data_IF_952345637127
#
_entry.id   IF_952345637127
#
_cell.length_a   1.000
_cell.length_b   1.000
_cell.length_c   1.000
_cell.angle_alpha   90.00
_cell.angle_beta   90.00
_cell.angle_gamma   90.00
#
_symmetry.space_group_name_H-M   'P 1'
#
loop_
_entity.id
_entity.type
_entity.pdbx_description
1 polymer ?
#
# COMPACT_ATOMS: atom_id res chain seq x y z
N UNK A 1 -20.31 8.77 5.87
CA UNK A 1 -19.79 8.25 5.12
C UNK A 1 -18.82 7.76 6.87
N UNK A 2 -18.89 6.42 7.09
CA UNK A 2 -18.19 6.03 8.49
C UNK A 2 -16.61 6.18 8.66
N UNK A 3 -16.18 6.00 7.08
CA UNK A 3 -14.43 6.38 7.50
C UNK A 3 -14.37 8.25 7.09
N UNK A 4 -15.45 8.90 6.67
CA UNK A 4 -15.09 10.46 6.59
C UNK A 4 -15.54 11.16 8.09
N UNK A 5 -16.48 10.45 8.51
CA UNK A 5 -16.93 10.80 10.18
C UNK A 5 -15.82 10.28 10.60
N UNK A 6 -14.85 9.40 10.90
CA UNK A 6 -13.87 9.18 11.80
C UNK A 6 -12.29 10.74 11.42
N UNK A 7 -12.25 10.77 10.04
CA UNK A 7 -11.11 11.87 9.50
C UNK A 7 -11.60 13.18 9.85
N UNK A 8 -13.16 13.47 9.81
CA UNK A 8 -13.76 15.12 9.72
C UNK A 8 -12.68 15.64 11.11
N UNK A 9 -12.79 15.44 12.45
CA UNK A 9 -12.20 15.78 13.31
C UNK A 9 -10.53 16.01 13.30
N UNK A 10 -10.00 15.72 12.82
CA UNK A 10 -8.67 15.67 12.15
C UNK A 10 -8.28 16.69 11.19
N UNK A 11 -9.35 16.46 9.75
CA UNK A 11 -8.94 16.90 9.08
C UNK A 11 -10.80 17.46 8.08
N UNK A 12 -10.98 18.90 7.93
CA UNK A 12 -12.15 18.82 7.39
C UNK A 12 -12.20 18.81 6.20
N UNK A 13 -11.00 18.68 5.25
CA UNK A 13 -11.22 18.49 4.02
C UNK A 13 -10.92 17.80 3.27
N UNK A 14 -10.87 16.31 4.44
CA UNK A 14 -10.75 14.78 3.89
C UNK A 14 -12.16 14.43 3.13
N UNK A 15 -11.46 13.93 1.89
CA UNK A 15 -12.43 13.31 0.75
C UNK A 15 -12.63 11.84 1.03
N UNK A 16 -13.80 11.59 -0.07
CA UNK A 16 -13.80 10.01 -0.49
C UNK A 16 -14.28 9.88 -1.62
N UNK A 17 -13.83 9.01 -2.42
CA UNK A 17 -14.16 8.38 -3.77
C UNK A 17 -14.47 7.30 -3.81
N UNK A 18 -15.24 6.78 -4.50
CA UNK A 18 -15.94 5.24 -5.12
C UNK A 18 -15.15 4.89 -6.25
N UNK A 19 -14.71 4.06 -6.29
CA UNK A 19 -14.10 3.36 -7.41
C UNK A 19 -14.67 2.60 -8.23
N UNK A 20 -14.30 2.44 -9.36
CA UNK A 20 -14.94 1.84 -10.22
C UNK A 20 -15.10 -0.16 -9.93
N UNK A 21 -14.67 -0.57 -8.75
CA UNK A 21 -14.65 -1.58 -8.23
C UNK A 21 -15.70 -1.66 -6.40
N UNK A 22 -16.44 -2.32 -6.92
CA UNK A 22 -17.40 -2.46 -5.90
C UNK A 22 -16.58 -2.82 -4.46
N UNK A 23 -16.71 -2.03 -3.58
CA UNK A 23 -16.53 -2.44 -2.36
C UNK A 23 -14.97 -1.39 -1.88
N UNK A 24 -14.75 -0.93 -2.84
CA UNK A 24 -12.94 0.10 -3.29
C UNK A 24 -13.48 1.40 -2.79
N UNK A 25 -12.54 1.53 -1.82
CA UNK A 25 -12.90 3.25 -1.66
C UNK A 25 -11.06 3.73 -1.72
N UNK A 26 -11.27 5.24 -2.21
CA UNK A 26 -10.05 6.10 -2.17
C UNK A 26 -10.37 7.00 -1.00
N UNK A 27 -9.23 7.51 -0.11
CA UNK A 27 -9.46 8.46 0.85
C UNK A 27 -8.90 9.15 0.77
N UNK A 28 -8.53 10.63 0.50
CA UNK A 28 -7.94 11.62 0.57
C UNK A 28 -8.26 12.30 1.79
N UNK A 29 -7.03 12.70 2.06
CA UNK A 29 -6.71 13.43 3.85
C UNK A 29 -5.35 14.46 3.66
N UNK A 30 -5.36 15.37 4.29
CA UNK A 30 -4.18 16.18 4.73
C UNK A 30 -3.07 15.10 5.36
N UNK A 31 -3.62 14.48 6.69
CA UNK A 31 -2.64 13.51 7.30
C UNK A 31 -1.97 12.76 6.03
N UNK A 32 -0.70 12.42 7.12
CA UNK A 32 0.31 11.46 7.21
C UNK A 32 -0.09 9.81 6.61
N UNK A 33 -0.08 9.12 5.74
CA UNK A 33 -1.05 8.03 5.41
C UNK A 33 -0.96 6.92 6.75
N UNK A 34 -0.07 6.53 7.58
CA UNK A 34 0.35 5.85 8.49
C UNK A 34 -0.85 6.39 10.03
N UNK A 35 -0.83 7.98 10.21
CA UNK A 35 -1.40 8.72 10.86
C UNK A 35 -2.78 7.99 10.45
N UNK A 36 -3.54 8.75 9.50
CA UNK A 36 -5.17 8.22 8.78
C UNK A 36 -4.92 6.85 9.07
N UNK A 37 -4.37 5.98 8.73
CA UNK A 37 -4.50 4.65 9.13
C UNK A 37 -4.44 4.88 10.39
N UNK A 38 -3.60 5.25 11.58
CA UNK A 38 -3.93 5.20 12.64
C UNK A 38 -5.34 5.69 13.84
N UNK A 39 -5.82 6.44 12.87
CA UNK A 39 -7.03 7.00 13.45
C UNK A 39 -8.23 6.21 13.07
N UNK A 40 -7.88 5.44 11.59
CA UNK A 40 -8.92 4.69 11.11
C UNK A 40 -9.40 3.27 11.57
N UNK A 41 -8.15 3.08 12.22
CA UNK A 41 -7.75 1.43 12.82
C UNK A 41 -8.45 1.67 14.45
N UNK A 42 -8.43 2.92 15.20
CA UNK A 42 -9.21 2.89 16.31
C UNK A 42 -10.92 3.48 16.33
N UNK A 43 -11.03 3.85 14.86
CA UNK A 43 -13.29 4.06 15.05
C UNK A 43 -13.54 2.79 15.27
N UNK A 44 -14.69 2.73 15.58
CA UNK A 44 -16.08 1.72 15.40
C UNK A 44 -15.83 1.53 13.69
N UNK A 45 -16.17 0.20 13.31
CA UNK A 45 -16.32 -0.44 11.71
C UNK A 45 -17.30 -1.13 11.67
N UNK A 46 -18.56 -1.28 11.16
CA UNK A 46 -18.96 -2.19 11.26
C UNK A 46 -19.23 -2.50 9.58
N UNK A 47 -18.70 -2.12 8.38
CA UNK A 47 -18.56 -2.49 6.98
C UNK A 47 -17.10 -2.32 6.74
N UNK A 48 -16.13 -1.79 7.42
CA UNK A 48 -14.77 -2.40 6.61
C UNK A 48 -13.85 -3.08 7.30
N UNK A 49 -13.51 -3.84 5.80
CA UNK A 49 -12.80 -4.96 6.41
C UNK A 49 -11.46 -5.05 5.89
N UNK A 50 -11.32 -3.59 5.69
CA UNK A 50 -9.21 -3.65 5.70
C UNK A 50 -9.32 -1.92 4.85
N UNK A 51 -8.05 -1.73 5.71
CA UNK A 51 -7.79 -0.37 5.53
C UNK A 51 -6.08 -0.46 5.12
N UNK A 52 -5.77 0.24 4.31
CA UNK A 52 -3.88 -0.11 3.36
C UNK A 52 -3.71 1.59 3.16
N UNK A 53 -2.69 2.08 4.05
CA UNK A 53 -1.79 3.58 3.78
C UNK A 53 -1.33 3.55 2.40
N UNK A 54 -1.39 4.26 2.01
CA UNK A 54 -1.04 4.07 0.54
C UNK A 54 0.26 5.61 0.92
N UNK A 55 1.37 4.95 0.51
CA UNK A 55 2.99 6.31 0.90
C UNK A 55 3.04 7.12 -0.27
N UNK A 56 2.60 6.10 -1.89
CA UNK A 56 2.68 6.54 -2.77
C UNK A 56 1.67 6.21 -3.75
N UNK A 57 1.27 6.86 -4.88
CA UNK A 57 -0.02 6.82 -5.54
C UNK A 57 0.60 7.43 -6.57
N UNK A 58 0.66 6.29 -7.54
CA UNK A 58 0.96 6.31 -9.54
C UNK A 58 -0.18 6.13 -9.90
N UNK A 59 0.01 6.21 -11.34
CA UNK A 59 -0.64 5.81 -12.38
C UNK A 59 -0.23 4.23 -12.46
N UNK A 60 -1.20 2.80 -13.02
CA UNK A 60 -0.69 1.97 -13.10
C UNK A 60 0.14 1.55 -14.30
N UNK A 61 1.17 1.18 -14.16
CA UNK A 61 2.32 0.65 -14.71
C UNK A 61 2.91 0.30 -14.36
N UNK A 62 3.88 -0.98 -15.34
CA UNK A 62 4.65 -1.84 -14.65
C UNK A 62 6.00 -1.04 -13.80
N UNK A 63 6.94 -0.35 -14.96
CA UNK A 63 7.12 0.56 -14.82
C UNK A 63 7.43 1.05 -13.49
N UNK A 64 6.26 2.52 -13.39
CA UNK A 64 6.03 3.51 -12.19
C UNK A 64 6.45 2.52 -10.94
N UNK A 65 5.32 1.70 -11.21
CA UNK A 65 5.45 0.61 -9.63
C UNK A 65 6.47 0.02 -9.28
N UNK A 66 7.91 -0.03 -9.93
CA UNK A 66 9.25 -0.41 -10.12
C UNK A 66 9.69 0.58 -9.13
N UNK A 67 10.13 1.52 -10.39
CA UNK A 67 10.57 2.85 -9.61
C UNK A 67 10.11 3.67 -8.37
N UNK A 68 8.70 3.48 -8.20
CA UNK A 68 8.44 3.83 -6.99
C UNK A 68 8.65 2.96 -5.76
N UNK A 69 8.40 1.86 -6.01
CA UNK A 69 8.70 0.23 -4.80
C UNK A 69 10.27 0.75 -4.38
N UNK A 70 10.83 0.71 -5.29
CA UNK A 70 12.35 0.32 -5.51
C UNK A 70 13.08 1.83 -4.31
N UNK A 71 12.38 3.24 -4.87
CA UNK A 71 12.73 4.39 -4.43
C UNK A 71 11.87 4.45 -2.46
N UNK A 72 10.76 3.81 -2.66
CA UNK A 72 10.38 3.29 -1.26
C UNK A 72 11.02 2.80 -0.05
N UNK A 73 11.47 1.19 -1.27
CA UNK A 73 12.34 0.33 -0.37
C UNK A 73 13.78 1.31 0.21
N UNK A 74 14.55 1.47 -0.69
CA UNK A 74 15.86 2.11 -0.85
C UNK A 74 15.89 3.00 0.83
N UNK A 75 14.78 3.96 0.92
CA UNK A 75 14.56 5.02 2.19
C UNK A 75 14.54 4.05 3.81
N UNK A 76 14.26 2.87 3.54
CA UNK A 76 13.33 2.05 4.64
C UNK A 76 14.54 1.07 4.83
N UNK A 77 14.59 0.00 3.51
CA UNK A 77 15.29 -1.52 3.58
C UNK A 77 16.43 -0.89 4.04
N UNK A 78 17.24 -2.17 4.56
CA UNK A 78 18.53 -2.64 4.90
C UNK A 78 19.48 -3.53 4.10
N UNK A 79 20.32 -4.13 3.92
CA UNK A 79 20.21 -5.15 3.61
C UNK A 79 20.53 -6.63 4.51
N UNK A 80 20.52 -6.06 5.72
CA UNK A 80 20.25 -7.10 6.60
C UNK A 80 18.32 -7.25 7.10
N UNK A 81 17.98 -6.37 6.39
CA UNK A 81 16.46 -6.87 6.73
C UNK A 81 15.71 -7.97 5.58
N UNK A 82 14.71 -8.31 6.21
CA UNK A 82 13.67 -9.28 4.96
C UNK A 82 12.48 -8.53 4.27
N UNK A 83 12.23 -9.01 3.61
CA UNK A 83 10.46 -8.57 3.34
C UNK A 83 9.99 -9.10 2.89
N UNK A 84 8.72 -8.87 2.21
CA UNK A 84 7.47 -9.59 1.48
C UNK A 84 7.47 -8.86 0.80
N UNK A 85 6.60 -9.35 -0.77
CA UNK A 85 5.84 -8.14 -1.73
C UNK A 85 4.63 -8.69 -1.84
N UNK A 86 3.87 -7.54 -1.51
CA UNK A 86 1.71 -8.64 -1.67
C UNK A 86 1.44 -7.85 -2.18
N UNK A 87 0.48 -8.39 -2.67
CA UNK A 87 0.35 -7.46 -4.73
C UNK A 87 -1.46 -8.01 -4.55
N UNK A 88 -2.40 -6.75 -4.24
CA UNK A 88 -3.58 -6.89 -4.83
C UNK A 88 -3.96 -6.40 -6.04
N UNK A 89 -4.61 -6.81 -6.76
CA UNK A 89 -5.02 -6.70 -8.42
C UNK A 89 -6.32 -6.75 -8.34
N UNK A 90 -7.14 -5.82 -9.29
CA UNK A 90 -8.10 -4.91 -9.19
C UNK A 90 -7.98 -4.40 -10.89
N UNK A 91 -8.48 -5.02 -12.17
CA UNK A 91 -8.55 -4.43 -13.14
C UNK A 91 -7.43 -5.40 -14.26
N UNK A 92 -7.05 -4.88 -15.14
CA UNK A 92 -6.41 -5.60 -16.26
C UNK A 92 -5.29 -4.68 -16.70
N UNK A 93 -4.38 -3.60 -16.59
CA UNK A 93 -3.64 -3.59 -16.68
C UNK A 93 -2.35 -4.31 -16.26
N UNK A 94 -2.21 -4.95 -15.70
CA UNK A 94 -0.75 -5.77 -15.48
C UNK A 94 -1.45 -7.00 -15.15
N UNK A 95 -0.41 -7.71 -15.78
CA UNK A 95 -1.21 -9.19 -16.48
C UNK A 95 -1.37 -9.88 -15.03
N UNK A 96 -0.84 -10.04 -13.93
CA UNK A 96 -1.13 -10.80 -12.47
C UNK A 96 -0.17 -10.03 -11.54
N UNK A 97 -1.23 -10.42 -9.81
CA UNK A 97 -0.42 -9.99 -9.19
C UNK A 97 0.77 -10.76 -8.81
N UNK A 98 1.13 -11.55 -9.04
CA UNK A 98 2.14 -13.10 -8.84
C UNK A 98 3.41 -12.20 -9.75
N UNK A 99 3.44 -11.72 -10.84
CA UNK A 99 4.08 -10.98 -11.71
C UNK A 99 4.93 -9.85 -11.08
N UNK A 100 3.74 -9.25 -10.33
CA UNK A 100 4.30 -7.82 -9.72
C UNK A 100 5.03 -7.78 -8.66
N UNK A 101 4.48 -8.92 -8.06
CA UNK A 101 5.43 -9.33 -6.45
C UNK A 101 6.66 -9.74 -7.30
N UNK A 102 7.08 -10.94 -7.80
CA UNK A 102 8.12 -11.34 -8.76
C UNK A 102 8.87 -10.24 -8.94
N UNK A 103 8.38 -9.11 -9.72
CA UNK A 103 9.29 -8.36 -10.51
C UNK A 103 10.08 -7.05 -9.33
N UNK A 104 8.64 -6.35 -8.51
CA UNK A 104 9.31 -5.81 -7.66
C UNK A 104 10.15 -6.56 -6.32
N UNK A 105 10.09 -7.55 -6.25
CA UNK A 105 10.78 -8.72 -5.37
C UNK A 105 12.02 -8.34 -5.49
N UNK A 106 12.27 -8.85 -6.89
CA UNK A 106 13.79 -8.72 -7.77
C UNK A 106 14.26 -7.57 -7.65
N UNK A 107 13.79 -6.26 -7.91
CA UNK A 107 14.22 -5.05 -7.88
C UNK A 107 14.61 -4.37 -7.12
N UNK A 108 13.79 -4.54 -5.82
CA UNK A 108 14.41 -4.13 -4.07
C UNK A 108 15.15 -5.20 -3.85
N UNK A 109 15.68 -6.39 -3.98
CA UNK A 109 16.94 -7.29 -3.73
C UNK A 109 17.66 -6.78 -4.20
N UNK A 110 17.59 -6.33 -5.82
CA UNK A 110 18.73 -6.09 -6.42
C UNK A 110 19.48 -4.73 -6.47
N UNK A 111 18.50 -3.48 -5.59
CA UNK A 111 18.96 -2.17 -4.96
C UNK A 111 19.38 -1.79 -3.76
N UNK A 112 18.39 -2.55 -2.67
CA UNK A 112 18.97 -2.74 -1.13
C UNK A 112 19.80 -3.48 -0.78
N UNK A 113 19.99 -4.75 -1.32
CA UNK A 113 20.78 -6.11 -1.03
C UNK A 113 19.40 -6.98 0.11
N UNK A 114 18.23 -6.25 0.88
CA UNK A 114 17.39 -6.79 1.51
C UNK A 114 16.97 -8.30 1.02
N UNK A 115 16.56 -9.35 1.88
CA UNK A 115 16.36 -10.68 1.39
C UNK A 115 14.93 -10.79 1.04
N UNK A 116 14.36 -11.40 0.18
CA UNK A 116 12.83 -11.92 0.39
C UNK A 116 12.74 -12.78 0.91
N UNK A 117 11.89 -12.93 2.19
CA UNK A 117 11.45 -13.99 3.47
C UNK A 117 9.59 -13.89 3.21
N UNK A 118 9.04 -15.04 2.28
CA UNK A 118 7.85 -14.85 2.13
C UNK A 118 6.94 -15.66 3.75
N UNK A 119 7.74 -16.33 4.14
CA UNK A 119 7.06 -16.66 5.58
C UNK A 119 7.04 -15.57 7.07
N UNK A 120 8.50 -15.09 7.20
CA UNK A 120 8.47 -14.34 8.30
C UNK A 120 9.22 -12.86 8.02
N UNK A 121 8.85 -12.38 6.99
CA UNK A 121 9.45 -11.06 6.96
C UNK A 121 9.11 -9.91 7.96
N UNK A 122 9.99 -9.28 8.06
CA UNK A 122 10.04 -8.01 8.81
C UNK A 122 9.59 -6.55 8.36
N UNK A 123 9.47 -6.37 6.91
CA UNK A 123 8.40 -5.63 6.13
C UNK A 123 7.74 -6.22 5.28
N UNK A 124 6.69 -5.44 4.68
CA UNK A 124 5.86 -5.98 3.70
C UNK A 124 5.62 -4.69 3.02
N UNK A 125 5.92 -4.79 1.61
CA UNK A 125 5.93 -4.20 -0.02
C UNK A 125 4.44 -4.17 -0.39
N UNK A 126 3.45 -3.53 0.09
CA UNK A 126 1.79 -3.52 -0.50
C UNK A 126 2.05 -2.82 -1.47
N UNK A 127 1.83 -3.31 -2.42
CA UNK A 127 0.73 -3.10 -4.25
C UNK A 127 -0.39 -3.21 -4.34
N UNK A 128 -1.43 -1.95 -4.05
CA UNK A 128 -2.63 -2.06 -4.80
C UNK A 128 -3.12 -1.80 -5.75
N UNK A 129 -3.23 -2.62 -6.77
CA UNK A 129 -3.68 -2.14 -8.05
C UNK A 129 -4.67 -1.73 -8.05
N UNK A 130 -5.38 -0.84 -8.66
CA UNK A 130 -7.18 -0.28 -8.88
C UNK A 130 -7.45 0.41 -9.69
N UNK A 131 -7.17 -0.63 -10.76
CA UNK A 131 -7.55 0.09 -12.15
C UNK A 131 -6.45 0.54 -12.97
N UNK A 132 -6.53 2.55 -12.74
CA UNK A 132 -5.85 2.97 -13.51
C UNK A 132 -4.49 3.50 -12.25
N UNK A 133 -5.09 3.38 -11.28
CA UNK A 133 -4.37 3.80 -10.16
C UNK A 133 -3.73 2.88 -9.35
N UNK A 134 -2.54 2.48 -8.96
CA UNK A 134 -1.87 2.00 -7.80
C UNK A 134 -1.32 2.62 -6.85
N UNK A 135 -1.42 2.12 -5.66
CA UNK A 135 -0.83 2.56 -4.10
C UNK A 135 -0.24 1.78 -3.71
N UNK A 136 0.84 1.97 -3.26
CA UNK A 136 2.33 1.41 -2.91
C UNK A 136 2.50 1.90 -1.53
N UNK A 137 2.95 0.84 -0.67
CA UNK A 137 3.27 0.93 0.78
C UNK A 137 4.38 0.26 1.48
N UNK A 138 4.90 0.59 2.23
CA UNK A 138 6.18 0.23 2.25
C UNK A 138 5.89 0.12 4.27
N UNK A 139 5.10 -1.19 4.74
CA UNK A 139 5.38 -1.19 6.45
C UNK A 139 5.64 -2.23 7.37
N UNK A 140 6.64 -2.02 8.29
CA UNK A 140 6.73 -3.09 9.50
C UNK A 140 5.65 -4.13 9.68
N UNK A 141 5.96 -5.54 9.71
CA UNK A 141 5.13 -6.87 10.08
C UNK A 141 5.18 -6.09 11.79
N UNK A 142 3.98 -6.18 12.40
CA UNK A 142 3.63 -5.88 13.78
C UNK A 142 3.69 -7.26 14.23
N UNK A 143 4.26 -7.37 14.90
CA UNK A 143 4.93 -8.62 15.75
C UNK A 143 3.96 -8.69 17.07
N UNK A 144 2.93 -9.11 16.99
CA UNK A 144 1.93 -8.97 18.70
C UNK A 144 2.85 -9.95 19.44
#
# INVERSE_FOLDING_TARGET
>A
MEILDCLLPYDNNADTTRTEFPGVLLVYTVLTPFDAYKKLKNCPKAYIQSITPIQVYIKTSMQEILDSAVKLAEKTLKPENTFAVRCKKRGKLVKSSIEVEKAVGKAITQSTGAKVDLENPQYIMVVEVVGRNTGICLKPVRRT
#
